data_IF_208011034017
#
_entry.id   IF_208011034017
#
_cell.length_a   1.000
_cell.length_b   1.000
_cell.length_c   1.000
_cell.angle_alpha   90.00
_cell.angle_beta   90.00
_cell.angle_gamma   90.00
#
_symmetry.space_group_name_H-M   'P 1'
#
loop_
_entity.id
_entity.type
_entity.pdbx_description
1 polymer ?
#
# COMPACT_ATOMS: atom_id res chain seq x y z
N UNK A 1 -1.43 2.44 -0.40
CA UNK A 1 -1.59 3.93 -0.91
C UNK A 1 -0.33 4.04 -0.73
N UNK A 2 0.56 5.16 -1.52
CA UNK A 2 2.01 5.24 -0.92
C UNK A 2 2.22 6.90 -0.98
N UNK A 3 3.29 7.42 -0.31
CA UNK A 3 3.26 8.72 -0.22
C UNK A 3 3.30 9.57 -1.71
N UNK A 4 2.79 11.09 -1.67
CA UNK A 4 2.79 11.96 -0.63
C UNK A 4 1.19 11.86 0.14
N UNK A 5 0.74 11.93 1.45
CA UNK A 5 -0.61 12.39 1.71
C UNK A 5 -0.30 13.46 2.02
N UNK A 6 0.22 14.22 1.54
CA UNK A 6 0.42 16.30 2.07
C UNK A 6 0.15 16.85 0.76
N UNK A 7 -0.18 16.46 0.24
CA UNK A 7 0.04 17.17 -1.67
C UNK A 7 -0.62 16.07 -2.58
N UNK A 8 -1.06 16.56 -3.71
CA UNK A 8 -1.26 15.36 -4.80
C UNK A 8 -0.31 15.71 -6.11
N UNK A 9 0.61 16.64 -5.48
CA UNK A 9 1.97 16.55 -6.65
C UNK A 9 2.39 14.85 -6.56
N UNK A 10 2.71 14.55 -7.78
CA UNK A 10 3.35 12.87 -7.90
C UNK A 10 5.42 13.22 -7.49
N UNK A 11 5.37 12.10 -6.59
CA UNK A 11 6.34 12.06 -6.43
C UNK A 11 7.40 11.36 -7.38
N UNK A 12 8.98 11.43 -7.84
CA UNK A 12 9.73 11.23 -9.13
C UNK A 12 9.65 9.33 -8.93
N UNK A 13 8.80 8.89 -8.30
CA UNK A 13 9.15 7.09 -8.33
C UNK A 13 7.38 6.69 -8.73
N UNK A 14 6.31 7.85 -8.61
CA UNK A 14 5.42 7.54 -8.73
C UNK A 14 4.25 6.38 -9.34
N UNK A 15 5.07 6.45 -11.08
CA UNK A 15 4.43 5.06 -11.71
C UNK A 15 4.71 3.80 -11.39
N UNK A 16 6.05 4.13 -10.88
CA UNK A 16 6.72 2.99 -9.89
C UNK A 16 5.67 2.35 -8.70
N UNK A 17 5.45 3.11 -8.13
CA UNK A 17 4.46 2.29 -6.77
C UNK A 17 3.34 2.72 -7.24
N UNK A 18 2.78 2.54 -8.60
CA UNK A 18 1.52 3.02 -9.00
C UNK A 18 1.75 1.02 -9.43
N UNK A 19 2.45 0.85 -10.33
CA UNK A 19 2.25 -0.39 -10.96
C UNK A 19 2.93 -1.63 -9.79
N UNK A 20 3.52 -1.44 -9.05
CA UNK A 20 4.40 -2.51 -7.61
C UNK A 20 2.40 -2.24 -6.67
N UNK A 21 2.44 -1.07 -6.83
CA UNK A 21 0.40 -1.75 -6.03
C UNK A 21 -0.28 -1.87 -6.63
N UNK A 22 -0.64 -2.18 -7.93
CA UNK A 22 -1.28 -2.87 -8.96
C UNK A 22 -1.73 -4.41 -8.95
N UNK A 23 0.08 -4.60 -8.80
CA UNK A 23 0.26 -6.00 -8.78
C UNK A 23 -0.07 -6.66 -7.31
N UNK A 24 0.33 -5.67 -6.24
CA UNK A 24 -0.05 -6.48 -5.13
C UNK A 24 -1.61 -6.35 -4.72
N UNK A 25 -2.11 -5.13 -5.33
CA UNK A 25 -3.93 -5.96 -4.75
C UNK A 25 -4.33 -7.08 -5.83
N UNK A 26 -4.22 -6.95 -7.49
CA UNK A 26 -4.31 -7.93 -8.61
C UNK A 26 -4.11 -9.22 -7.30
N UNK A 27 -3.12 -9.47 -6.18
CA UNK A 27 -2.54 -10.74 -6.05
C UNK A 27 -3.29 -10.97 -4.32
N UNK A 28 -3.65 -9.84 -3.55
CA UNK A 28 -4.58 -9.95 -2.41
C UNK A 28 -6.12 -10.22 -2.98
N UNK A 29 -6.62 -10.12 -4.12
CA UNK A 29 -7.88 -10.30 -4.61
C UNK A 29 -7.99 -11.65 -5.08
N UNK A 30 -7.13 -12.63 -5.49
CA UNK A 30 -7.11 -13.80 -5.59
C UNK A 30 -7.94 -14.91 -4.57
N UNK A 31 -7.82 -14.84 -3.27
CA UNK A 31 -8.05 -15.72 -2.20
C UNK A 31 -9.74 -15.43 -2.04
N UNK A 32 -10.13 -14.46 -1.74
CA UNK A 32 -11.53 -13.92 -1.11
C UNK A 32 -11.97 -12.85 -1.59
N UNK A 33 -11.64 -12.61 -3.09
CA UNK A 33 -12.32 -11.35 -4.05
C UNK A 33 -12.14 -10.01 -3.63
N UNK A 34 -11.62 -9.16 -2.12
CA UNK A 34 -11.71 -8.61 -1.78
C UNK A 34 -10.80 -7.63 -2.62
N UNK A 35 -11.70 -6.15 -2.80
CA UNK A 35 -11.27 -5.16 -3.71
C UNK A 35 -10.23 -4.24 -2.99
N UNK A 36 -9.19 -3.71 -3.27
CA UNK A 36 -8.53 -2.62 -2.44
C UNK A 36 -7.89 -1.62 -3.74
N UNK A 37 -8.16 -0.08 -3.31
CA UNK A 37 -7.26 0.71 -4.32
C UNK A 37 -6.00 1.19 -3.79
N UNK A 38 -5.18 1.39 -4.28
CA UNK A 38 -4.13 1.93 -4.49
C UNK A 38 -3.60 3.26 -5.39
N UNK A 39 -2.66 4.22 -4.85
CA UNK A 39 -2.62 5.61 -5.25
C UNK A 39 -2.05 6.50 -4.34
N UNK A 40 -1.51 7.15 -4.50
CA UNK A 40 -1.22 8.52 -4.01
C UNK A 40 -1.88 8.74 -2.62
N UNK A 41 -1.44 9.03 -1.78
CA UNK A 41 -2.54 8.87 -0.34
C UNK A 41 -3.43 9.95 -0.55
N UNK A 42 -3.19 11.61 -1.02
CA UNK A 42 -4.32 12.64 -0.67
C UNK A 42 -4.71 12.43 -2.12
N UNK A 43 -4.41 11.66 -2.85
CA UNK A 43 -5.71 11.54 -4.05
C UNK A 43 -6.58 10.25 -3.52
N UNK A 44 -6.20 9.04 -3.05
CA UNK A 44 -7.16 7.97 -2.63
C UNK A 44 -7.77 7.98 -1.25
N UNK A 45 -7.56 9.03 -0.67
CA UNK A 45 -8.05 9.30 0.78
C UNK A 45 -8.32 10.55 1.14
N UNK A 46 -7.19 11.06 1.26
CA UNK A 46 -7.85 13.07 1.77
C UNK A 46 -6.20 13.32 1.59
N UNK A 47 -6.23 14.77 1.88
CA UNK A 47 -4.71 15.30 1.75
C UNK A 47 -4.83 15.67 3.78
N UNK A 48 -3.62 15.01 3.73
CA UNK A 48 -3.18 14.90 5.18
C UNK A 48 -1.46 14.66 5.39
N UNK A 49 -0.92 15.73 6.26
CA UNK A 49 0.26 15.68 6.72
C UNK A 49 0.88 15.39 7.99
N UNK A 50 2.51 15.01 7.91
CA UNK A 50 2.88 14.34 8.92
C UNK A 50 2.51 12.60 9.07
N UNK A 51 2.20 12.14 8.05
CA UNK A 51 2.18 10.52 7.87
C UNK A 51 3.53 10.13 7.99
N UNK A 52 3.66 8.71 8.77
CA UNK A 52 4.64 8.06 8.20
C UNK A 52 5.46 8.03 7.23
N UNK A 53 4.85 7.28 5.97
CA UNK A 53 5.45 6.86 5.06
C UNK A 53 5.80 8.39 4.56
N UNK A 54 4.77 9.62 4.56
CA UNK A 54 5.44 10.98 4.18
C UNK A 54 6.97 11.39 4.56
N UNK A 55 7.16 10.60 5.96
CA UNK A 55 8.25 11.01 6.93
C UNK A 55 9.91 10.17 6.23
N UNK A 56 9.22 8.87 6.03
CA UNK A 56 10.03 8.08 5.84
C UNK A 56 10.36 7.56 4.18
N UNK A 57 9.50 8.50 3.18
CA UNK A 57 10.00 8.66 2.17
C UNK A 57 10.77 10.56 2.00
N UNK A 58 10.38 11.47 2.43
CA UNK A 58 10.98 12.48 2.71
C UNK A 58 12.24 12.88 2.98
N UNK A 59 12.59 12.36 4.37
CA UNK A 59 13.76 12.36 5.06
C UNK A 59 14.60 10.56 4.89
N UNK A 60 14.15 10.18 4.95
CA UNK A 60 15.21 8.98 4.62
C UNK A 60 14.92 8.14 3.29
N UNK A 61 14.66 9.07 2.03
CA UNK A 61 14.98 8.68 0.51
C UNK A 61 14.45 7.42 -0.24
N UNK A 62 13.65 6.33 1.18
CA UNK A 62 13.22 5.33 0.80
C UNK A 62 12.39 5.53 -0.69
N UNK A 63 12.97 4.24 -1.40
CA UNK A 63 12.17 4.08 -2.85
C UNK A 63 10.89 3.35 -2.73
N UNK A 64 10.52 2.56 -1.78
CA UNK A 64 9.61 1.70 -2.04
C UNK A 64 9.07 1.70 -0.18
N UNK A 65 7.95 2.55 -0.66
CA UNK A 65 7.02 2.96 0.91
C UNK A 65 5.96 2.91 0.59
N UNK A 66 5.05 2.16 1.38
CA UNK A 66 3.70 2.08 1.31
C UNK A 66 2.65 1.89 2.79
N UNK A 67 1.41 2.90 2.44
CA UNK A 67 0.79 2.11 3.35
C UNK A 67 -0.54 1.21 3.43
N UNK A 68 -0.79 0.94 4.55
CA UNK A 68 -2.50 -0.49 3.95
C UNK A 68 -2.98 0.15 5.31
N UNK A 69 -4.54 0.19 4.35
CA UNK A 69 -5.96 0.40 5.47
C UNK A 69 -6.36 -0.85 4.61
N UNK A 70 -6.73 -1.62 6.20
CA UNK A 70 -7.14 -3.25 6.18
C UNK A 70 -8.51 -3.30 5.73
N UNK A 71 -9.12 -4.42 5.99
CA UNK A 71 -11.14 -4.74 5.87
C UNK A 71 -11.32 -3.75 7.35
N UNK A 72 -12.54 -3.53 7.01
CA UNK A 72 -13.59 -3.64 5.84
C UNK A 72 -13.86 -1.96 5.46
N UNK A 73 -14.94 -1.89 4.33
CA UNK A 73 -15.40 -0.82 3.80
C UNK A 73 -16.26 0.35 4.97
N UNK A 74 -16.02 -0.08 5.84
CA UNK A 74 -17.23 0.45 7.42
C UNK A 74 -18.62 0.03 7.73
N UNK A 75 -18.87 -1.17 7.08
CA UNK A 75 -19.92 -2.07 7.79
C UNK A 75 -19.42 -2.44 9.03
N UNK A 76 -18.17 -3.23 9.65
CA UNK A 76 -18.04 -3.25 11.26
C UNK A 76 -16.76 -1.81 11.38
N UNK A 77 -15.43 -1.67 9.92
CA UNK A 77 -14.89 -0.52 10.66
C UNK A 77 -13.42 -1.22 11.31
N UNK A 78 -13.06 -0.10 12.72
CA UNK A 78 -12.95 -0.59 13.79
C UNK A 78 -12.89 -2.24 14.51
N UNK A 79 -14.44 -2.73 14.47
CA UNK A 79 -15.17 -3.72 15.08
C UNK A 79 -14.60 -4.40 14.29
N UNK A 80 -13.95 -4.99 13.32
CA UNK A 80 -14.42 -6.19 11.98
C UNK A 80 -14.09 -7.47 12.87
N UNK A 81 -14.99 -8.12 12.91
CA UNK A 81 -15.16 -9.49 13.70
C UNK A 81 -14.12 -10.48 13.80
N UNK A 82 -13.10 -11.20 15.06
CA UNK A 82 -12.69 -11.99 14.70
C UNK A 82 -12.28 -13.40 14.09
N UNK A 83 -13.81 -13.84 13.51
CA UNK A 83 -13.81 -14.90 11.77
C UNK A 83 -13.01 -14.09 10.95
N UNK A 84 -12.92 -12.75 10.50
CA UNK A 84 -12.07 -11.91 9.50
C UNK A 84 -10.32 -11.85 9.53
N UNK A 85 -9.85 -12.00 10.92
CA UNK A 85 -8.71 -11.79 11.11
C UNK A 85 -7.59 -12.64 10.43
N UNK A 86 -7.67 -14.26 10.21
CA UNK A 86 -7.38 -15.11 9.38
C UNK A 86 -7.26 -14.91 8.13
N UNK A 87 -8.16 -14.72 7.89
CA UNK A 87 -8.85 -14.20 5.86
C UNK A 87 -7.99 -13.26 5.47
N UNK A 88 -8.05 -11.98 6.08
CA UNK A 88 -7.30 -10.30 6.33
C UNK A 88 -6.12 -10.55 5.95
N UNK A 89 -5.24 -11.33 7.11
CA UNK A 89 -4.23 -11.70 7.40
C UNK A 89 -3.02 -12.49 6.12
N UNK A 90 -4.02 -13.92 5.82
CA UNK A 90 -4.24 -14.30 4.93
C UNK A 90 -3.83 -13.71 2.77
N UNK A 91 -5.13 -12.79 2.68
CA UNK A 91 -5.06 -12.17 1.42
C UNK A 91 -3.78 -10.50 1.59
N UNK A 92 -3.32 -10.23 2.62
CA UNK A 92 -2.58 -9.09 2.87
C UNK A 92 -1.28 -9.92 2.93
N UNK A 93 -0.44 -11.08 3.02
CA UNK A 93 0.68 -11.58 2.88
C UNK A 93 0.65 -12.17 1.49
N UNK A 94 -0.23 -12.48 0.58
CA UNK A 94 -0.75 -12.44 -0.77
C UNK A 94 0.41 -11.20 -1.15
N UNK A 95 -0.64 -10.07 -1.11
CA UNK A 95 0.05 -8.74 -1.42
C UNK A 95 1.28 -8.39 -0.91
N UNK A 96 1.72 -8.95 -0.17
CA UNK A 96 2.72 -8.62 0.08
C UNK A 96 4.06 -9.06 0.06
N UNK A 97 3.96 -10.74 -0.41
CA UNK A 97 4.70 -11.47 -1.69
C UNK A 97 5.19 -11.20 -2.98
N UNK A 98 3.46 -10.62 -3.32
CA UNK A 98 3.69 -9.85 -4.60
C UNK A 98 4.90 -8.43 -4.41
N UNK A 99 4.09 -7.73 -3.47
CA UNK A 99 5.00 -6.54 -3.51
C UNK A 99 6.61 -6.56 -3.57
N UNK A 100 6.82 -7.65 -2.57
CA UNK A 100 8.65 -8.06 -2.46
C UNK A 100 8.79 -8.82 -3.87
N UNK A 101 8.10 -9.42 -4.27
CA UNK A 101 8.93 -10.07 -5.72
C UNK A 101 9.14 -9.02 -6.48
N UNK A 102 7.78 -7.69 -6.91
CA UNK A 102 7.94 -6.88 -8.02
C UNK A 102 9.18 -5.87 -7.65
N UNK A 103 9.14 -5.35 -6.57
CA UNK A 103 9.94 -4.47 -6.03
C UNK A 103 11.66 -5.30 -6.74
N UNK A 104 11.67 -6.39 -5.98
CA UNK A 104 12.93 -6.93 -6.43
C UNK A 104 13.51 -7.51 -7.44
N UNK A 105 12.23 -7.14 -8.62
CA UNK A 105 12.13 -7.45 -10.01
C UNK A 105 12.51 -6.47 -10.54
N UNK A 106 12.53 -5.25 -9.84
CA UNK A 106 12.86 -3.47 -10.47
C UNK A 106 14.14 -3.63 -9.45
N UNK A 107 15.18 -4.21 -8.92
CA UNK A 107 16.39 -3.91 -8.67
C UNK A 107 16.51 -3.24 -7.16
N UNK A 108 14.78 -3.58 -6.26
CA UNK A 108 15.21 -3.24 -4.67
C UNK A 108 15.08 -3.99 -3.78
N UNK A 109 15.68 -4.05 -2.60
CA UNK A 109 16.74 -2.90 -1.67
C UNK A 109 17.66 -2.43 -3.07
N UNK A 110 17.77 -1.28 -3.47
CA UNK A 110 19.08 -0.69 -4.42
C UNK A 110 19.89 -0.69 -2.76
N UNK A 111 21.16 -1.53 -2.73
CA UNK A 111 22.69 -1.33 -2.41
C UNK A 111 22.87 -0.02 -1.96
N UNK A 112 23.53 0.73 -1.14
CA UNK A 112 23.92 2.05 -0.89
C UNK A 112 25.37 1.85 -1.37
#
# INVERSE_FOLDING_TARGET
>A
MFPYGHTTDHLENHDELYDIGLKSISALKQKYGTSYETGNIAETIYIATGSTVDYVKGVHGKHIVYTYELRDQGRYGFLLPPAQIIPTGEETLDSLVAMFKEAKSRGHPKTV
#
